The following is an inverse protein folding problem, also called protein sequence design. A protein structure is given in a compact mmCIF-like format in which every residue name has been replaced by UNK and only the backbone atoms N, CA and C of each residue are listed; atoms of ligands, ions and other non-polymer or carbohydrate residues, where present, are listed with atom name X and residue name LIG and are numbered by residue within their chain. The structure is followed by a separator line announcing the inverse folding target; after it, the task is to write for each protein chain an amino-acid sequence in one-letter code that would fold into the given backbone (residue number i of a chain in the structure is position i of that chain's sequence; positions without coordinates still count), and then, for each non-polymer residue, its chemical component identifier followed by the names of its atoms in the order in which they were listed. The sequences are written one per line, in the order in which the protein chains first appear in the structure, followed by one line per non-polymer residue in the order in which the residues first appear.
data_IF_958732968729
#
_entry.id   IF_958732968729
#
_cell.length_a   1.000
_cell.length_b   1.000
_cell.length_c   1.000
_cell.angle_alpha   90.00
_cell.angle_beta   90.00
_cell.angle_gamma   90.00
#
_symmetry.space_group_name_H-M   'P 1'
#
loop_
_entity.id
_entity.type
_entity.pdbx_description
1 polymer ?
#
# COMPACT_ATOMS: atom_id res chain seq x y z
N UNK A 1 -6.19 -24.81 -4.65
CA UNK A 1 -6.99 -24.29 -3.93
C UNK A 1 -6.64 -23.30 -2.83
N UNK A 2 -6.54 -21.60 -3.21
CA UNK A 2 -6.88 -21.39 -1.62
C UNK A 2 -7.36 -21.87 -0.26
N UNK A 3 -6.86 -22.25 0.86
CA UNK A 3 -7.83 -22.19 1.43
C UNK A 3 -9.01 -21.69 1.99
N UNK A 4 -10.25 -22.09 2.32
CA UNK A 4 -11.56 -21.55 2.60
C UNK A 4 -11.31 -20.82 4.06
N UNK A 5 -10.85 -19.58 4.44
CA UNK A 5 -10.87 -18.71 5.52
C UNK A 5 -12.41 -18.46 5.78
N UNK A 6 -12.41 -19.04 6.93
CA UNK A 6 -13.92 -18.99 7.41
C UNK A 6 -13.77 -18.43 9.07
N UNK A 7 -14.93 -17.65 9.29
CA UNK A 7 -14.58 -16.47 10.90
C UNK A 7 -13.38 -15.39 10.41
N UNK A 8 -12.69 -15.07 11.91
CA UNK A 8 -12.19 -13.77 11.59
C UNK A 8 -10.83 -13.82 10.69
N UNK A 9 -10.64 -13.15 10.16
CA UNK A 9 -9.14 -12.93 9.14
C UNK A 9 -8.02 -12.34 9.48
N UNK A 10 -7.06 -13.56 9.48
CA UNK A 10 -5.98 -12.64 9.97
C UNK A 10 -5.44 -11.58 9.08
N UNK A 11 -4.07 -10.77 9.97
CA UNK A 11 -3.55 -9.89 9.25
C UNK A 11 -3.05 -10.18 8.06
N UNK A 12 -2.27 -11.44 8.07
CA UNK A 12 -1.45 -12.04 7.20
C UNK A 12 -2.02 -12.16 5.84
N UNK A 13 -3.87 -12.36 6.24
CA UNK A 13 -4.18 -12.27 4.54
C UNK A 13 -4.60 -11.30 3.85
N UNK A 14 -4.55 -10.05 4.84
CA UNK A 14 -4.47 -8.89 3.61
C UNK A 14 -3.15 -7.96 3.35
N UNK A 15 -2.57 -8.45 2.30
CA UNK A 15 -1.50 -8.21 1.75
C UNK A 15 -1.31 -6.85 1.24
N UNK A 16 0.06 -5.96 1.16
CA UNK A 16 0.14 -5.17 0.56
C UNK A 16 1.71 -4.55 -0.14
N UNK A 17 1.21 -4.80 -1.30
CA UNK A 17 2.44 -4.53 -2.39
C UNK A 17 2.64 -2.88 -2.85
N UNK A 18 4.34 -2.74 -2.93
CA UNK A 18 3.97 -1.72 -3.63
C UNK A 18 5.19 -1.99 -4.62
N UNK A 19 4.98 -1.22 -5.40
CA UNK A 19 6.02 -1.30 -7.18
C UNK A 19 7.17 -0.81 -6.93
N UNK A 20 8.21 -1.44 -6.78
CA UNK A 20 9.60 -0.99 -6.14
C UNK A 20 10.42 -0.70 -7.89
N UNK A 21 10.07 -0.44 -8.79
CA UNK A 21 10.16 -0.06 -10.31
C UNK A 21 10.37 0.96 -10.46
N UNK A 22 8.97 2.13 -9.80
CA UNK A 22 8.57 3.57 -9.48
C UNK A 22 8.51 4.15 -10.68
N UNK A 23 7.74 2.76 -11.34
CA UNK A 23 7.33 3.58 -13.42
C UNK A 23 8.54 3.27 -14.32
N UNK A 24 9.74 3.00 -13.77
CA UNK A 24 11.00 2.66 -14.56
C UNK A 24 10.99 1.47 -15.24
N UNK A 25 9.99 1.09 -15.58
CA UNK A 25 10.02 -0.73 -16.49
C UNK A 25 8.87 -1.79 -16.11
N UNK A 26 9.22 -2.93 -15.90
CA UNK A 26 7.95 -3.46 -15.55
C UNK A 26 7.58 -3.91 -13.91
N UNK A 27 6.87 -4.11 -13.98
CA UNK A 27 6.19 -3.50 -12.74
C UNK A 27 6.82 -5.18 -11.59
N UNK A 28 7.66 -4.23 -10.28
CA UNK A 28 8.22 -5.29 -9.68
C UNK A 28 7.69 -5.37 -8.42
N UNK A 29 6.58 -6.18 -7.64
CA UNK A 29 5.81 -5.96 -6.59
C UNK A 29 6.60 -6.83 -5.87
N UNK A 30 6.75 -6.13 -4.64
CA UNK A 30 7.39 -6.40 -3.24
C UNK A 30 6.32 -6.20 -2.46
N UNK A 31 6.05 -7.17 -1.20
CA UNK A 31 4.97 -7.41 -0.50
C UNK A 31 6.03 -6.58 0.80
N UNK A 32 5.30 -5.81 1.14
CA UNK A 32 5.54 -4.95 2.78
C UNK A 32 4.70 -5.81 3.94
N UNK A 33 5.72 -6.34 4.50
CA UNK A 33 5.24 -6.41 6.08
C UNK A 33 6.38 -7.21 7.50
N UNK A 34 7.42 -7.84 6.27
CA UNK A 34 8.44 -8.52 7.23
C UNK A 34 9.45 -7.62 8.46
N UNK A 35 9.53 -6.03 8.40
CA UNK A 35 10.10 -5.33 8.80
C UNK A 35 8.91 -4.35 9.18
N UNK A 36 7.47 -4.90 9.65
CA UNK A 36 6.44 -3.75 9.89
C UNK A 36 5.50 -4.65 10.95
N UNK A 37 5.20 -4.27 12.17
CA UNK A 37 4.81 -4.77 12.61
C UNK A 37 3.34 -4.11 12.44
N UNK A 38 2.77 -2.74 12.11
CA UNK A 38 1.47 -2.49 12.25
C UNK A 38 1.59 -1.47 10.63
N UNK A 39 0.85 -2.12 9.80
CA UNK A 39 0.60 -0.96 8.55
C UNK A 39 -1.21 -1.24 8.80
N UNK A 40 -1.94 0.52 8.68
CA UNK A 40 -3.02 0.49 8.54
C UNK A 40 -3.51 1.79 7.17
N UNK A 41 -4.23 1.58 6.37
CA UNK A 41 -4.93 2.31 5.29
C UNK A 41 -5.86 3.15 6.19
N UNK A 42 -5.47 4.11 6.06
CA UNK A 42 -6.90 5.19 7.28
C UNK A 42 -8.00 6.03 5.62
N UNK A 43 -8.74 5.81 5.74
CA UNK A 43 -9.28 6.50 4.30
C UNK A 43 -9.59 8.25 4.49
N UNK A 44 -9.63 8.36 5.30
CA UNK A 44 -9.64 9.97 5.77
C UNK A 44 -10.96 10.48 4.97
N UNK A 45 -11.63 10.28 5.28
CA UNK A 45 -13.24 10.63 4.37
C UNK A 45 -13.35 12.18 5.11
N UNK A 46 -13.74 12.98 4.05
CA UNK A 46 -13.79 14.33 3.71
C UNK A 46 -15.28 14.48 4.01
N UNK A 47 -15.61 14.88 5.20
CA UNK A 47 -16.94 15.17 5.03
C UNK A 47 -17.29 16.59 6.04
N UNK A 48 -18.39 16.74 5.38
CA UNK A 48 -19.31 18.75 6.30
C UNK A 48 -20.73 17.96 6.35
N UNK A 49 -20.84 18.85 7.91
CA UNK A 49 -22.47 18.99 8.40
C UNK A 49 -22.38 20.05 8.42
N UNK A 50 -23.60 21.13 7.99
CA UNK A 50 -24.03 22.11 7.67
C UNK A 50 -25.59 22.00 8.31
N UNK A 51 -26.34 23.30 8.84
CA UNK A 51 -27.24 23.35 9.52
C UNK A 51 -27.77 25.00 8.59
N UNK A 52 -29.14 24.36 7.88
CA UNK A 52 -29.68 25.64 7.48
C UNK A 52 -30.69 26.30 7.88
N UNK A 53 -31.00 27.43 7.66
CA UNK A 53 -31.69 28.27 8.39
C UNK A 53 -33.03 27.46 8.92
N UNK A 54 -33.83 26.62 8.53
CA UNK A 54 -34.80 26.15 8.78
C UNK A 54 -34.98 24.87 9.87
N UNK A 55 -33.15 25.05 10.38
CA UNK A 55 -32.86 23.87 11.30
C UNK A 55 -32.68 22.33 11.15
N UNK A 56 -32.44 22.32 9.37
CA UNK A 56 -32.55 20.87 8.75
C UNK A 56 -30.80 20.58 9.31
N UNK A 57 -30.36 19.55 9.11
CA UNK A 57 -28.88 19.04 9.21
C UNK A 57 -28.57 18.44 7.95
N UNK A 58 -27.59 18.78 6.76
CA UNK A 58 -27.41 18.53 5.95
C UNK A 58 -25.91 17.29 6.11
N UNK A 59 -25.71 16.76 5.90
CA UNK A 59 -24.42 16.04 5.89
C UNK A 59 -24.03 15.74 4.57
N UNK A 60 -22.37 16.25 3.92
CA UNK A 60 -22.00 16.03 2.98
C UNK A 60 -20.70 15.14 2.55
N UNK A 61 -20.96 14.00 2.16
CA UNK A 61 -19.32 13.29 2.28
C UNK A 61 -18.86 13.65 0.51
N UNK A 62 -17.69 14.32 0.91
CA UNK A 62 -17.19 14.42 -0.55
C UNK A 62 -16.05 13.97 -1.29
N UNK A 63 -15.75 12.54 -0.42
CA UNK A 63 -14.44 11.49 -1.00
C UNK A 63 -13.57 11.35 0.39
N UNK A 64 -12.69 10.88 -0.59
CA UNK A 64 -11.58 9.79 0.59
C UNK A 64 -9.88 10.47 -0.18
N UNK A 65 -9.38 10.37 1.14
CA UNK A 65 -8.02 11.03 1.21
C UNK A 65 -7.21 9.75 1.86
N UNK A 66 -7.10 8.72 0.99
CA UNK A 66 -6.49 7.73 1.71
C UNK A 66 -4.87 7.87 2.15
N UNK A 67 -4.70 7.14 3.27
CA UNK A 67 -2.85 7.47 3.76
C UNK A 67 -2.66 6.11 4.50
N UNK A 68 -1.33 5.65 4.20
CA UNK A 68 -1.02 4.47 5.44
C UNK A 68 0.38 5.18 5.95
N UNK A 69 0.98 5.02 7.29
CA UNK A 69 2.08 4.98 7.52
C UNK A 69 2.83 3.50 7.92
N UNK A 70 4.16 3.60 7.41
CA UNK A 70 4.81 2.30 7.91
C UNK A 70 6.06 2.60 8.69
N UNK A 71 5.59 2.55 10.13
CA UNK A 71 7.06 3.20 11.03
C UNK A 71 6.51 2.15 12.21
N UNK A 72 7.64 1.33 12.74
CA UNK A 72 8.73 1.76 12.75
C UNK A 72 8.89 0.50 10.77
N UNK A 73 9.77 1.37 10.08
CA UNK A 73 10.35 0.35 8.61
C UNK A 73 11.71 0.23 8.97
N UNK A 74 12.43 -1.26 9.10
CA UNK A 74 13.97 -1.82 9.42
C UNK A 74 14.78 -1.94 7.96
N UNK A 75 15.19 -1.16 8.03
CA UNK A 75 16.20 -1.04 7.03
C UNK A 75 17.26 -2.31 6.74
N UNK A 76 17.37 -3.23 5.75
CA UNK A 76 18.16 -4.23 4.76
C UNK A 76 18.87 -4.27 4.02
N UNK A 77 20.00 -4.04 4.19
CA UNK A 77 20.75 -4.46 2.79
C UNK A 77 20.49 -5.55 1.66
N UNK A 78 20.22 -5.11 0.38
CA UNK A 78 19.26 -6.10 -0.75
C UNK A 78 17.72 -5.97 -0.77
N UNK A 79 17.21 -5.43 0.49
CA UNK A 79 15.50 -4.96 0.07
C UNK A 79 15.35 -3.92 -0.57
N UNK A 80 14.30 -4.79 -1.92
CA UNK A 80 14.70 -3.38 -3.11
C UNK A 80 13.22 -1.94 -2.46
N UNK A 81 13.01 -2.73 -1.62
CA UNK A 81 12.30 -0.96 -0.95
C UNK A 81 12.93 0.25 -0.54
N UNK A 82 13.58 -0.45 0.50
CA UNK A 82 14.66 -0.02 1.25
C UNK A 82 15.67 0.56 0.10
N UNK A 83 16.03 0.19 -1.01
CA UNK A 83 16.87 0.77 -1.77
C UNK A 83 16.46 1.60 -2.44
N UNK A 84 15.31 1.85 -2.61
CA UNK A 84 14.24 3.21 -3.23
C UNK A 84 14.20 3.93 -2.46
N UNK A 85 13.85 3.42 -1.30
CA UNK A 85 13.35 4.77 -0.32
C UNK A 85 14.78 5.40 0.40
N UNK A 86 15.98 4.74 -0.16
CA UNK A 86 17.05 5.37 0.10
C UNK A 86 17.67 6.36 -0.77
N UNK A 87 16.95 5.93 -2.12
CA UNK A 87 17.42 6.58 -3.30
C UNK A 87 16.68 7.99 -3.12
N UNK A 88 15.40 8.06 -2.60
CA UNK A 88 14.61 8.67 -3.01
C UNK A 88 15.15 9.97 -1.90
N UNK A 89 15.37 9.50 -0.52
CA UNK A 89 16.39 10.19 0.16
C UNK A 89 17.57 11.07 -0.12
N UNK A 90 18.74 10.42 -0.43
CA UNK A 90 19.69 10.39 -1.04
C UNK A 90 19.94 11.86 -2.09
N UNK A 91 18.95 11.51 -2.89
CA UNK A 91 18.37 12.38 -4.12
C UNK A 91 17.87 13.47 -3.73
N UNK A 92 16.94 13.29 -2.77
CA UNK A 92 16.03 14.69 -2.76
C UNK A 92 14.78 14.80 -3.29
N UNK A 93 14.49 13.59 -3.72
CA UNK A 93 13.14 13.34 -4.91
C UNK A 93 12.16 13.62 -4.71
N UNK A 94 11.78 14.71 -5.88
CA UNK A 94 10.29 15.53 -5.38
C UNK A 94 9.30 15.01 -6.72
N UNK A 95 7.98 14.85 -5.89
CA UNK A 95 6.87 14.97 -6.57
C UNK A 95 6.87 13.68 -7.27
N UNK A 96 6.36 13.54 -8.70
CA UNK A 96 6.54 12.14 -9.62
C UNK A 96 7.40 10.98 -9.25
N UNK A 97 8.67 11.85 -8.74
CA UNK A 97 10.09 11.11 -8.36
C UNK A 97 9.82 10.08 -7.25
N UNK A 98 8.20 9.90 -6.32
CA UNK A 98 7.88 9.33 -5.55
C UNK A 98 6.82 8.43 -5.88
N UNK A 99 6.35 8.48 -7.06
CA UNK A 99 4.81 7.98 -7.20
C UNK A 99 5.35 6.59 -8.07
N UNK A 100 4.36 5.98 -7.62
CA UNK A 100 4.21 4.56 -7.70
C UNK A 100 3.12 3.38 -7.85
N UNK A 101 3.01 2.38 -8.46
CA UNK A 101 1.89 1.95 -7.07
C UNK A 101 1.67 0.73 -6.65
N UNK A 102 1.08 0.70 -5.91
CA UNK A 102 -0.03 -0.20 -4.98
C UNK A 102 -0.62 -0.97 -4.91
N UNK A 103 -0.73 -2.45 -4.73
CA UNK A 103 -2.00 -3.56 -4.82
C UNK A 103 -2.01 -3.95 -2.71
N UNK A 104 -3.21 -3.53 -2.55
CA UNK A 104 -4.03 -4.51 -1.87
C UNK A 104 -4.61 -5.65 -2.40
N UNK A 105 -4.02 -6.78 -1.50
CA UNK A 105 -4.81 -7.91 -1.80
C UNK A 105 -5.35 -9.08 -0.42
N UNK A 106 -6.70 -9.24 -1.01
CA UNK A 106 -7.68 -9.56 -0.49
C UNK A 106 -7.32 -11.38 -0.51
N UNK A 107 -6.62 -11.83 0.30
CA UNK A 107 -5.71 -13.20 0.24
C UNK A 107 -7.38 -14.26 0.64
N UNK A 108 -8.07 -14.04 1.42
CA UNK A 108 -9.62 -14.54 1.81
C UNK A 108 -10.54 -14.60 0.37
N UNK A 109 -10.41 -14.24 -0.82
CA UNK A 109 -11.37 -13.88 -1.81
C UNK A 109 -10.71 -14.54 -2.96
N UNK A 110 -11.02 -15.33 -3.57
CA UNK A 110 -10.50 -16.40 -4.56
C UNK A 110 -10.87 -15.67 -5.97
N UNK A 111 -9.68 -15.35 -7.27
CA UNK A 111 -10.19 -15.00 -8.22
C UNK A 111 -10.52 -15.83 -9.05
N UNK A 112 -10.45 -15.77 -10.36
CA UNK A 112 -11.27 -16.73 -11.37
C UNK A 112 -10.07 -17.22 -11.96
N UNK A 113 -8.86 -17.40 -12.11
CA UNK A 113 -7.53 -17.51 -12.27
C UNK A 113 -7.14 -18.68 -11.42
N UNK A 114 -6.45 -19.63 -11.26
CA UNK A 114 -5.91 -20.91 -10.70
C UNK A 114 -4.91 -19.86 -9.75
N UNK A 115 -4.79 -20.10 -8.56
CA UNK A 115 -3.87 -19.47 -7.36
C UNK A 115 -4.47 -18.12 -7.60
N UNK A 116 -5.24 -17.16 -7.91
CA UNK A 116 -5.22 -15.59 -7.86
C UNK A 116 -5.98 -15.50 -6.77
N UNK A 117 -6.16 -13.99 -6.26
CA UNK A 117 -6.89 -13.38 -5.38
C UNK A 117 -7.37 -12.07 -6.07
N UNK A 118 -8.65 -11.75 -5.40
CA UNK A 118 -8.81 -10.16 -5.79
C UNK A 118 -8.12 -9.95 -4.96
N UNK A 119 -7.45 -8.66 -5.81
CA UNK A 119 -6.50 -7.60 -5.63
C UNK A 119 -7.16 -5.88 -6.09
N UNK A 120 -6.48 -4.68 -5.92
CA UNK A 120 -7.28 -3.42 -6.24
C UNK A 120 -5.63 -2.64 -6.49
N UNK A 121 -5.59 -2.00 -7.22
CA UNK A 121 -4.00 -1.93 -7.89
C UNK A 121 -4.57 0.01 -7.55
N UNK A 122 -3.49 1.00 -7.25
CA UNK A 122 -3.82 1.99 -6.79
C UNK A 122 -2.80 2.98 -7.27
N UNK A 123 -2.72 4.18 -7.76
CA UNK A 123 -1.14 4.55 -7.66
C UNK A 123 -0.83 5.80 -5.86
N UNK A 124 0.26 5.88 -5.96
CA UNK A 124 -0.14 6.35 -4.61
C UNK A 124 2.10 7.41 -4.51
N UNK A 125 2.19 8.05 -3.34
CA UNK A 125 3.83 8.20 -3.49
C UNK A 125 3.99 8.10 -2.17
N UNK A 126 4.86 7.73 -2.21
CA UNK A 126 5.98 6.33 -1.17
C UNK A 126 7.16 7.43 -0.69
N UNK A 127 6.61 8.47 0.41
CA UNK A 127 7.92 9.23 1.27
C UNK A 127 8.20 8.99 2.00
N UNK A 128 9.56 8.67 2.15
CA UNK A 128 10.20 8.69 3.79
C UNK A 128 9.77 9.90 4.66
N UNK A 129 9.43 9.90 5.98
CA UNK A 129 9.34 10.76 6.73
C UNK A 129 10.61 11.10 7.66
N UNK A 130 11.41 9.92 8.15
CA UNK A 130 12.79 10.30 8.18
C UNK A 130 13.56 9.01 8.04
N UNK A 131 15.04 9.48 8.43
CA UNK A 131 15.69 8.13 8.21
C UNK A 131 17.09 7.61 9.49
N UNK A 132 17.17 6.97 9.87
CA UNK A 132 18.26 6.98 10.99
C UNK A 132 18.22 5.67 11.99
N UNK A 133 17.27 6.13 13.35
CA UNK A 133 16.96 5.21 13.88
C UNK A 133 17.50 5.34 15.48
N UNK A 134 17.67 4.26 16.25
CA UNK A 134 18.11 4.17 17.66
C UNK A 134 18.78 2.71 17.71
N UNK A 135 18.68 2.58 18.74
CA UNK A 135 20.27 1.09 19.24
C UNK A 135 19.70 0.12 18.29
N UNK A 136 18.63 0.32 17.97
CA UNK A 136 17.72 -1.44 17.41
C UNK A 136 17.95 -1.43 16.24
N UNK A 137 18.43 0.01 15.49
CA UNK A 137 18.67 -0.63 13.43
C UNK A 137 18.71 0.76 13.68
N UNK A 138 19.01 0.86 12.25
CA UNK A 138 18.74 2.34 11.18
C UNK A 138 17.40 1.71 10.55
N UNK A 139 16.24 2.97 10.70
CA UNK A 139 15.01 3.07 10.52
C UNK A 139 14.83 3.59 9.07
N UNK A 140 14.45 3.56 8.56
CA UNK A 140 13.52 4.74 7.28
C UNK A 140 12.10 4.24 7.41
N UNK A 141 11.17 5.17 8.02
CA UNK A 141 9.74 5.01 7.97
C UNK A 141 9.33 5.64 7.09
N UNK A 142 7.81 5.39 6.29
CA UNK A 142 7.30 6.25 5.31
C UNK A 142 5.93 6.34 5.32
N UNK A 143 5.47 7.19 4.48
CA UNK A 143 3.80 7.10 3.96
C UNK A 143 3.73 7.04 2.85
N UNK A 144 2.71 6.53 2.54
CA UNK A 144 1.98 6.25 1.27
C UNK A 144 0.73 6.82 1.27
N UNK A 145 0.83 7.69 0.36
CA UNK A 145 -0.95 8.30 0.03
C UNK A 145 -1.35 7.51 -1.42
N UNK A 146 -2.22 7.14 -1.00
CA UNK A 146 -2.89 7.20 -2.30
C UNK A 146 -3.68 8.23 -2.81
N UNK A 147 -3.55 7.87 -4.24
CA UNK A 147 -4.05 8.87 -5.21
C UNK A 147 -4.56 8.29 -5.97
N UNK A 148 -5.73 8.94 -7.30
CA UNK A 148 -6.32 8.07 -8.41
C UNK A 148 -7.35 7.10 -8.08
N UNK A 149 -7.80 6.48 -8.59
CA UNK A 149 -8.78 5.64 -9.01
C UNK A 149 -8.01 4.13 -8.84
N UNK A 150 -9.10 3.76 -8.15
CA UNK A 150 -8.50 2.26 -7.75
C UNK A 150 -8.58 0.88 -9.28
N UNK A 151 -7.98 0.27 -9.47
CA UNK A 151 -8.29 -0.85 -10.69
C UNK A 151 -9.13 -1.96 -9.67
N UNK A 152 -9.69 -2.82 -10.15
CA UNK A 152 -9.70 -4.24 -9.95
C UNK A 152 -9.18 -5.05 -10.50
N UNK A 153 -8.69 -6.13 -9.71
CA UNK A 153 -8.00 -7.16 -10.54
C UNK A 153 -7.82 -8.60 -10.16
N UNK A 154 -7.10 -9.40 -10.29
CA UNK A 154 -6.41 -10.51 -10.02
C UNK A 154 -4.76 -10.69 -9.55
N UNK A 155 -4.79 -10.80 -8.73
CA UNK A 155 -3.05 -11.26 -8.61
C UNK A 155 -2.32 -12.83 -8.16
N UNK A 156 -1.76 -13.11 -8.91
CA UNK A 156 -1.15 -14.63 -8.91
C UNK A 156 0.32 -14.17 -7.88
N UNK A 157 0.31 -14.34 -6.70
CA UNK A 157 1.67 -14.23 -6.13
C UNK A 157 3.00 -14.93 -6.53
N UNK A 158 3.76 -14.86 -6.55
CA UNK A 158 5.27 -15.53 -7.07
C UNK A 158 5.65 -16.63 -5.79
N UNK A 159 5.40 -17.39 -5.00
CA UNK A 159 6.18 -18.13 -4.67
C UNK A 159 7.61 -17.98 -4.23
N UNK A 160 8.06 -17.71 -5.48
CA UNK A 160 9.80 -18.05 -5.89
C UNK A 160 10.62 -16.95 -5.38
N UNK A 161 9.78 -15.80 -5.39
CA UNK A 161 10.64 -14.10 -5.61
C UNK A 161 9.59 -13.31 -4.77
N UNK A 162 8.85 -13.29 -3.95
CA UNK A 162 8.03 -12.76 -3.36
C UNK A 162 7.10 -11.42 -3.60
N UNK A 163 7.14 -12.02 -4.75
CA UNK A 163 6.18 -10.57 -5.46
C UNK A 163 4.90 -11.54 -6.29
N UNK A 164 4.58 -11.04 -7.91
CA UNK A 164 3.99 -11.51 -8.65
C UNK A 164 3.24 -11.01 -9.52
N UNK A 165 2.11 -11.13 -10.00
CA UNK A 165 1.42 -10.88 -11.25
C UNK A 165 0.16 -10.04 -11.02
N UNK A 166 0.04 -9.16 -11.29
CA UNK A 166 -1.63 -8.57 -11.56
C UNK A 166 -1.68 -8.36 -12.99
N UNK A 167 -3.69 -8.93 -13.21
CA UNK A 167 -4.48 -9.01 -14.42
C UNK A 167 -4.82 -8.18 -13.95
N UNK A 168 -6.03 -6.53 -14.78
CA UNK A 168 -6.69 -5.89 -13.98
C UNK A 168 -8.53 -6.73 -15.06
N UNK A 169 -9.52 -6.61 -14.44
CA UNK A 169 -10.10 -7.20 -15.16
C UNK A 169 -10.99 -6.60 -15.65
#
# INVERSE_FOLDING_TARGET
MPDEINGKIERKYMAHYIDTSFGTGTASWYRIGEDLEEYNVEPNPDTELTKNILGSTRFTHNGFEPSADADPFYARVGDALFEKLQDVVDNRHTGDQSKTDTLEVHMWEAGTATGSYVAWKQPAYVIPTSYGGDTSGYQIPFTVNYVGQRVKGEFVPDTLSGGGTFTPI
#
